data_IF_415347650440
#
_entry.id   IF_415347650440
#
_cell.length_a   1.000
_cell.length_b   1.000
_cell.length_c   1.000
_cell.angle_alpha   90.00
_cell.angle_beta   90.00
_cell.angle_gamma   90.00
#
_symmetry.space_group_name_H-M   'P 1'
#
loop_
_entity.id
_entity.type
_entity.pdbx_description
1 polymer ?
#
# COMPACT_ATOMS: atom_id res chain seq x y z
N UNK A 1 20.55 -26.61 11.07
CA UNK A 1 21.64 -26.89 11.10
C UNK A 1 21.59 -26.01 13.00
N UNK A 2 21.57 -26.83 13.36
CA UNK A 2 21.18 -26.90 15.11
C UNK A 2 22.55 -26.53 16.00
N UNK A 3 22.90 -25.04 16.54
CA UNK A 3 23.87 -24.93 17.61
C UNK A 3 23.51 -25.29 18.87
N UNK A 4 23.84 -26.28 19.59
CA UNK A 4 23.72 -26.62 21.17
C UNK A 4 24.95 -25.76 21.75
N UNK A 5 24.76 -24.50 22.85
CA UNK A 5 25.83 -24.57 23.33
C UNK A 5 25.42 -25.24 25.25
N UNK A 6 26.07 -26.00 25.25
CA UNK A 6 26.60 -26.32 27.05
C UNK A 6 26.63 -25.26 28.19
N UNK A 7 26.36 -25.17 28.72
CA UNK A 7 26.52 -24.50 30.27
C UNK A 7 27.18 -25.22 31.51
N UNK A 8 28.43 -25.12 31.92
CA UNK A 8 29.19 -25.80 32.32
C UNK A 8 28.92 -24.75 34.11
N UNK A 9 28.14 -25.75 34.81
CA UNK A 9 28.37 -25.50 36.58
C UNK A 9 29.84 -25.51 36.85
N UNK A 10 29.90 -25.04 38.21
CA UNK A 10 30.89 -24.85 38.69
C UNK A 10 30.64 -24.25 40.40
N UNK A 11 30.31 -25.39 41.34
CA UNK A 11 30.29 -24.99 42.49
C UNK A 11 30.18 -23.44 43.32
N UNK A 12 30.03 -23.22 44.11
CA UNK A 12 30.58 -22.22 45.35
C UNK A 12 29.16 -22.06 46.43
N UNK A 13 28.69 -23.05 47.52
CA UNK A 13 28.18 -22.73 48.47
C UNK A 13 28.69 -21.45 49.49
N UNK A 14 27.63 -20.69 49.67
CA UNK A 14 27.67 -20.52 51.46
C UNK A 14 26.36 -19.43 52.38
N UNK A 15 25.95 -20.68 53.08
CA UNK A 15 24.80 -20.69 54.03
C UNK A 15 25.17 -19.03 54.55
N UNK A 16 23.78 -18.19 54.67
CA UNK A 16 23.30 -17.48 56.07
C UNK A 16 22.12 -17.20 56.46
N UNK A 17 22.36 -17.39 57.56
CA UNK A 17 20.41 -18.00 58.21
C UNK A 17 20.34 -16.27 59.02
N UNK A 18 18.78 -16.57 58.36
CA UNK A 18 17.75 -15.68 58.90
C UNK A 18 18.07 -15.33 60.88
N UNK A 19 18.05 -14.01 61.23
CA UNK A 19 18.00 -13.21 62.20
C UNK A 19 17.12 -12.26 62.25
N UNK A 20 15.21 -12.67 62.63
CA UNK A 20 14.72 -11.94 62.73
C UNK A 20 14.45 -11.05 63.94
N UNK A 21 14.75 -9.30 64.25
CA UNK A 21 14.80 -8.59 64.81
C UNK A 21 13.18 -7.89 64.61
N UNK A 22 12.38 -8.09 65.68
CA UNK A 22 10.88 -7.29 65.87
C UNK A 22 11.40 -6.17 66.82
N UNK A 23 11.23 -5.13 66.42
CA UNK A 23 10.83 -3.72 66.59
C UNK A 23 9.74 -2.95 66.75
N UNK A 24 9.04 -2.60 67.62
CA UNK A 24 7.69 -1.95 68.13
C UNK A 24 7.31 -0.48 67.02
N UNK A 25 6.03 -0.54 66.34
CA UNK A 25 6.30 0.64 65.84
C UNK A 25 5.17 1.70 66.76
N UNK A 26 6.12 2.53 66.79
CA UNK A 26 5.29 3.93 67.60
C UNK A 26 4.55 4.09 66.79
N UNK A 27 2.54 4.27 66.72
CA UNK A 27 2.23 4.75 66.03
C UNK A 27 1.94 6.87 66.11
N UNK A 28 2.12 7.30 65.36
CA UNK A 28 1.77 9.20 65.96
C UNK A 28 1.03 9.58 64.90
N UNK A 29 -0.50 9.71 65.07
CA UNK A 29 -1.06 10.07 63.86
C UNK A 29 -1.11 11.46 63.86
N UNK A 30 -0.46 11.98 63.16
CA UNK A 30 -0.84 13.63 62.61
C UNK A 30 -1.60 13.59 61.05
N UNK A 31 -2.86 13.67 61.76
CA UNK A 31 -3.89 14.43 60.76
C UNK A 31 -3.21 15.55 60.41
N UNK A 32 -2.66 15.69 59.08
CA UNK A 32 -2.70 16.81 58.07
C UNK A 32 -3.78 16.78 57.17
N UNK A 33 -4.96 17.84 57.64
CA UNK A 33 -5.75 18.14 56.15
C UNK A 33 -5.17 18.60 54.82
N UNK A 34 -5.10 17.77 54.27
CA UNK A 34 -4.84 18.16 52.75
C UNK A 34 -5.71 18.36 52.50
N UNK A 35 -6.18 19.86 51.97
CA UNK A 35 -6.94 20.50 51.20
C UNK A 35 -6.96 20.09 49.67
N UNK A 36 -7.90 19.16 49.04
CA UNK A 36 -7.80 18.50 47.94
C UNK A 36 -8.32 20.28 46.85
N UNK A 37 -7.20 20.32 46.69
CA UNK A 37 -7.67 21.69 45.75
C UNK A 37 -8.05 20.95 44.56
N UNK A 38 -8.85 20.83 43.38
CA UNK A 38 -9.11 20.17 42.39
C UNK A 38 -7.78 20.91 41.24
N UNK A 39 -7.33 19.88 41.30
CA UNK A 39 -6.21 20.08 39.56
C UNK A 39 -7.28 20.70 38.61
N UNK A 40 -6.84 21.95 38.15
CA UNK A 40 -7.47 22.30 36.90
C UNK A 40 -7.12 21.77 36.20
N UNK A 41 -8.27 21.19 35.73
CA UNK A 41 -8.32 20.98 33.78
C UNK A 41 -7.31 21.83 33.13
N UNK A 42 -6.41 21.42 32.94
CA UNK A 42 -5.45 22.27 32.16
C UNK A 42 -6.47 22.21 30.74
N UNK A 43 -6.19 23.39 30.29
CA UNK A 43 -7.14 24.05 28.84
C UNK A 43 -6.70 22.98 28.06
N UNK A 44 -7.67 22.07 27.59
CA UNK A 44 -7.18 21.08 26.58
C UNK A 44 -7.24 22.26 25.07
N UNK A 45 -6.62 22.56 24.14
CA UNK A 45 -6.96 23.43 23.26
C UNK A 45 -8.00 23.41 22.70
N UNK A 46 -9.01 24.35 22.80
CA UNK A 46 -10.19 24.42 22.22
C UNK A 46 -10.11 24.10 20.55
N UNK A 47 -11.13 22.85 20.61
CA UNK A 47 -11.40 22.17 19.37
C UNK A 47 -11.58 23.69 17.87
N UNK A 48 -11.14 23.81 17.28
CA UNK A 48 -10.91 24.33 16.15
C UNK A 48 -12.35 24.46 15.55
N UNK A 49 -13.64 25.41 15.84
CA UNK A 49 -14.54 25.43 15.02
C UNK A 49 -14.22 24.48 13.77
N UNK A 50 -15.45 23.45 13.15
CA UNK A 50 -15.24 22.50 12.29
C UNK A 50 -15.02 23.23 10.97
N UNK A 51 -14.50 23.40 9.89
CA UNK A 51 -14.24 24.40 9.17
C UNK A 51 -16.40 24.15 8.25
N UNK A 52 -16.47 25.41 8.17
CA UNK A 52 -17.82 24.95 7.61
C UNK A 52 -17.35 24.27 6.02
N UNK A 53 -18.24 23.52 5.59
CA UNK A 53 -18.38 22.63 4.51
C UNK A 53 -18.06 23.19 2.82
N UNK A 54 -17.39 24.52 2.71
CA UNK A 54 -16.94 24.56 1.95
C UNK A 54 -15.22 24.42 1.28
N UNK A 55 -14.77 23.53 1.82
CA UNK A 55 -13.82 22.71 1.72
C UNK A 55 -13.48 22.10 0.17
N UNK A 56 -12.72 21.77 -0.60
CA UNK A 56 -12.88 20.67 -1.51
C UNK A 56 -13.76 19.45 -1.68
N UNK A 57 -14.72 19.11 -1.85
CA UNK A 57 -15.66 17.96 -1.95
C UNK A 57 -15.01 16.72 -2.07
N UNK A 58 -15.32 15.73 -1.72
CA UNK A 58 -15.08 14.19 -2.39
C UNK A 58 -15.55 14.04 -3.57
N UNK A 59 -16.91 14.72 -4.02
CA UNK A 59 -17.70 14.36 -5.28
C UNK A 59 -16.98 15.32 -6.01
N UNK A 60 -16.15 16.63 -5.75
CA UNK A 60 -15.89 17.38 -6.74
C UNK A 60 -13.94 16.94 -7.06
N UNK A 61 -13.38 16.36 -6.19
CA UNK A 61 -12.20 15.39 -6.52
C UNK A 61 -12.55 14.21 -7.34
N UNK A 62 -13.43 13.84 -7.53
CA UNK A 62 -13.91 12.31 -7.75
C UNK A 62 -13.70 13.01 -9.65
N UNK A 63 -15.06 14.14 -9.15
CA UNK A 63 -15.31 14.48 -11.04
C UNK A 63 -14.10 14.81 -11.37
N UNK A 64 -13.01 15.45 -10.74
CA UNK A 64 -11.21 16.08 -11.49
C UNK A 64 -11.20 14.77 -12.20
N UNK A 65 -11.18 13.48 -11.46
CA UNK A 65 -10.75 12.32 -11.63
C UNK A 65 -11.31 11.67 -12.98
N UNK A 66 -12.57 12.33 -13.18
CA UNK A 66 -13.09 11.70 -14.26
C UNK A 66 -12.81 12.75 -15.45
N UNK A 67 -13.42 14.05 -15.42
CA UNK A 67 -12.81 14.83 -16.29
C UNK A 67 -11.98 14.68 -17.17
N UNK A 68 -10.73 14.80 -16.16
CA UNK A 68 -9.26 15.37 -16.62
C UNK A 68 -8.40 13.65 -16.72
N UNK A 69 -9.26 12.34 -17.03
CA UNK A 69 -8.51 10.74 -17.19
C UNK A 69 -8.05 11.39 -18.47
N UNK A 70 -6.75 11.06 -18.15
CA UNK A 70 -5.97 10.66 -19.79
C UNK A 70 -6.68 9.22 -20.41
N UNK A 71 -7.50 8.92 -21.44
CA UNK A 71 -7.72 7.74 -22.38
C UNK A 71 -7.05 7.26 -22.74
N UNK A 72 -5.75 7.88 -23.14
CA UNK A 72 -4.89 6.98 -23.87
C UNK A 72 -4.09 6.07 -22.75
N UNK A 73 -4.03 6.10 -21.50
CA UNK A 73 -3.34 5.62 -20.24
C UNK A 73 -4.61 4.13 -19.83
N UNK A 74 -4.68 2.94 -20.53
CA UNK A 74 -5.77 1.87 -20.50
C UNK A 74 -5.35 0.88 -19.66
N UNK A 75 -4.40 0.42 -19.49
CA UNK A 75 -3.25 -0.47 -19.04
C UNK A 75 -2.05 -0.11 -17.80
N UNK A 76 -2.23 -0.61 -16.70
CA UNK A 76 -1.35 -0.65 -15.56
C UNK A 76 -0.05 -0.78 -16.15
N UNK A 77 0.50 -1.78 -16.88
CA UNK A 77 1.69 -1.96 -17.99
C UNK A 77 1.85 -0.71 -19.36
N UNK A 78 2.55 0.22 -18.51
CA UNK A 78 2.59 1.09 -19.45
C UNK A 78 4.21 1.42 -19.81
N UNK A 79 5.12 1.30 -20.92
CA UNK A 79 6.20 1.40 -20.86
C UNK A 79 6.58 2.99 -21.03
N UNK A 80 7.70 3.53 -20.84
CA UNK A 80 8.49 4.48 -20.55
C UNK A 80 8.35 5.78 -21.38
N UNK A 81 8.49 5.49 -22.41
CA UNK A 81 8.32 6.12 -24.21
C UNK A 81 7.06 6.43 -23.57
N UNK A 82 5.86 5.44 -24.48
CA UNK A 82 4.19 5.74 -24.26
C UNK A 82 4.27 6.62 -23.28
N UNK A 83 4.28 6.90 -22.00
CA UNK A 83 3.87 7.54 -20.78
C UNK A 83 4.14 9.18 -21.11
N UNK A 84 5.71 9.02 -21.39
CA UNK A 84 6.04 10.57 -21.65
C UNK A 84 5.31 11.07 -22.75
N UNK A 85 5.07 10.35 -23.85
CA UNK A 85 4.33 10.80 -24.99
C UNK A 85 3.27 11.25 -25.29
N UNK A 86 2.48 10.07 -24.17
CA UNK A 86 0.76 10.61 -23.74
C UNK A 86 0.84 12.40 -23.02
N UNK A 87 1.81 12.58 -22.11
CA UNK A 87 1.57 13.46 -21.10
C UNK A 87 2.24 14.88 -22.30
N UNK A 88 3.19 15.07 -23.16
CA UNK A 88 3.51 15.84 -23.96
C UNK A 88 2.62 17.07 -24.14
N UNK A 89 0.96 16.68 -24.43
CA UNK A 89 0.60 18.10 -24.31
C UNK A 89 0.47 18.71 -22.49
N UNK A 90 0.41 18.45 -21.74
CA UNK A 90 0.73 19.04 -20.68
C UNK A 90 1.98 19.49 -20.37
N UNK A 91 3.27 18.67 -20.84
CA UNK A 91 4.36 18.75 -20.18
C UNK A 91 5.06 20.33 -21.14
N UNK A 92 4.49 20.71 -22.28
CA UNK A 92 4.54 21.64 -22.69
C UNK A 92 3.89 23.49 -22.18
N UNK A 93 2.70 22.85 -21.31
CA UNK A 93 2.09 24.33 -20.62
C UNK A 93 3.02 24.78 -19.90
N UNK A 94 3.19 26.38 -20.26
CA UNK A 94 3.64 27.03 -18.95
C UNK A 94 3.72 27.07 -17.39
N UNK A 95 2.40 26.70 -17.40
CA UNK A 95 1.92 26.47 -15.63
C UNK A 95 2.35 25.19 -14.88
N UNK A 96 3.50 24.49 -15.91
CA UNK A 96 4.53 23.46 -15.65
C UNK A 96 5.88 23.67 -15.56
N UNK A 97 7.13 23.62 -15.00
CA UNK A 97 8.37 23.24 -15.07
C UNK A 97 8.60 21.90 -15.19
N UNK A 98 9.46 21.56 -16.27
CA UNK A 98 9.91 20.27 -16.85
C UNK A 98 11.70 20.38 -16.14
N UNK A 99 11.91 19.33 -15.99
CA UNK A 99 13.67 18.87 -15.92
C UNK A 99 14.07 17.54 -15.59
N UNK A 100 14.56 17.25 -16.40
CA UNK A 100 15.73 16.02 -16.22
C UNK A 100 16.56 15.88 -15.15
N UNK A 101 16.20 15.04 -14.08
CA UNK A 101 16.60 14.76 -13.03
C UNK A 101 17.83 13.94 -12.65
N UNK A 102 18.14 12.86 -13.88
CA UNK A 102 19.16 11.99 -13.91
C UNK A 102 19.04 10.99 -15.44
N UNK A 103 19.61 10.02 -15.44
CA UNK A 103 19.32 9.04 -16.09
C UNK A 103 19.08 7.76 -15.54
N UNK A 104 18.04 6.85 -15.74
CA UNK A 104 17.80 5.47 -15.27
C UNK A 104 19.43 4.45 -15.55
N UNK A 105 19.96 3.51 -15.43
CA UNK A 105 20.98 3.09 -15.61
C UNK A 105 21.08 2.53 -17.46
N UNK A 106 19.76 2.26 -17.96
CA UNK A 106 19.94 2.30 -19.22
C UNK A 106 19.81 3.37 -20.41
N UNK A 107 19.90 4.57 -19.56
CA UNK A 107 20.24 5.75 -20.07
C UNK A 107 19.09 6.63 -20.15
N UNK A 108 18.08 6.01 -19.77
CA UNK A 108 16.85 6.42 -19.81
C UNK A 108 16.12 7.73 -19.26
N UNK A 109 15.86 9.28 -19.45
CA UNK A 109 15.52 10.08 -18.74
C UNK A 109 14.48 10.06 -17.53
N UNK A 110 15.00 10.67 -15.93
CA UNK A 110 14.05 10.81 -15.22
C UNK A 110 14.17 12.13 -14.95
N UNK A 111 12.83 12.54 -15.05
CA UNK A 111 11.84 13.73 -14.68
C UNK A 111 10.95 14.02 -13.67
N UNK A 112 11.63 15.45 -13.30
CA UNK A 112 10.80 16.11 -12.51
C UNK A 112 9.72 17.37 -12.91
N UNK A 113 8.34 16.88 -12.48
CA UNK A 113 7.93 18.41 -12.88
C UNK A 113 6.81 19.18 -11.67
N UNK A 114 7.31 20.63 -11.58
CA UNK A 114 6.82 21.14 -10.67
C UNK A 114 5.96 22.12 -11.12
N UNK A 115 4.83 22.34 -10.01
CA UNK A 115 3.82 22.85 -10.46
C UNK A 115 3.68 24.43 -9.07
N UNK A 116 2.87 25.23 -10.13
CA UNK A 116 2.78 26.33 -8.48
C UNK A 116 4.18 26.96 -7.60
N UNK A 117 4.12 27.26 -6.69
CA UNK A 117 5.65 28.84 -6.20
C UNK A 117 5.16 29.71 -4.98
N UNK A 118 4.35 28.34 -4.39
CA UNK A 118 4.10 28.80 -2.77
C UNK A 118 5.03 28.42 -2.21
N UNK A 119 5.04 28.80 -0.53
CA UNK A 119 5.60 28.86 -0.20
C UNK A 119 6.17 27.09 0.33
N UNK A 120 5.24 26.45 0.91
CA UNK A 120 4.89 25.00 1.18
C UNK A 120 5.46 23.71 0.05
N UNK A 121 6.51 23.20 -0.18
CA UNK A 121 7.07 22.18 -0.76
C UNK A 121 6.76 21.12 -0.49
N UNK A 122 5.96 20.43 -1.75
CA UNK A 122 5.52 18.63 -1.26
C UNK A 122 6.18 17.96 -2.90
N UNK A 123 6.62 16.99 -2.06
CA UNK A 123 7.20 15.82 -3.05
C UNK A 123 6.06 14.70 -3.07
N UNK A 124 5.88 14.58 -4.81
CA UNK A 124 5.18 12.97 -4.81
C UNK A 124 6.53 12.47 -5.52
N UNK A 125 6.26 11.01 -4.93
CA UNK A 125 7.26 10.22 -6.39
C UNK A 125 6.76 8.74 -6.59
N UNK A 126 6.51 8.31 -7.60
CA UNK A 126 6.44 6.77 -8.03
C UNK A 126 7.04 6.31 -8.63
N UNK A 127 6.03 5.11 -8.72
CA UNK A 127 7.39 4.00 -9.33
C UNK A 127 8.56 3.88 -9.27
N UNK A 128 8.28 3.29 -8.27
CA UNK A 128 10.42 3.17 -7.97
C UNK A 128 10.30 2.00 -8.20
N UNK A 129 9.65 1.00 -7.99
CA UNK A 129 9.07 -0.43 -8.19
C UNK A 129 8.33 0.00 -9.52
N UNK A 130 9.03 -0.72 -10.97
CA UNK A 130 8.39 -0.69 -12.19
C UNK A 130 7.08 -1.10 -12.17
N UNK A 131 6.59 -2.00 -11.75
CA UNK A 131 5.24 -2.88 -11.85
C UNK A 131 4.23 -2.24 -11.06
N UNK A 132 4.82 -1.07 -10.19
CA UNK A 132 3.88 -0.14 -9.49
C UNK A 132 3.47 1.22 -10.05
N UNK A 133 2.41 1.20 -11.23
CA UNK A 133 1.73 2.32 -11.68
C UNK A 133 0.63 2.62 -11.75
N UNK A 134 -0.08 2.32 -10.47
CA UNK A 134 -1.46 2.66 -10.17
C UNK A 134 -1.35 4.55 -10.35
N UNK A 135 -0.02 4.67 -8.71
CA UNK A 135 -0.08 6.15 -9.08
C UNK A 135 0.63 7.20 -10.04
N UNK A 136 1.27 6.81 -10.85
CA UNK A 136 2.25 6.99 -11.94
C UNK A 136 0.27 7.42 -12.79
N UNK A 137 -0.32 6.51 -13.15
CA UNK A 137 -1.66 6.72 -13.96
C UNK A 137 -2.08 8.30 -13.78
N UNK A 138 -2.32 8.16 -11.94
CA UNK A 138 -2.89 9.34 -11.44
C UNK A 138 -2.58 10.85 -11.76
N UNK A 139 -1.05 10.62 -11.61
CA UNK A 139 -0.45 11.74 -11.74
C UNK A 139 -0.19 12.19 -13.08
N UNK A 140 -0.63 11.16 -14.03
CA UNK A 140 -0.68 11.75 -15.23
C UNK A 140 -2.13 12.54 -15.32
N UNK A 141 -3.32 12.09 -15.08
CA UNK A 141 -4.30 12.97 -14.54
C UNK A 141 -4.69 14.16 -13.90
N UNK A 142 -3.36 14.14 -12.96
CA UNK A 142 -3.45 15.34 -12.13
C UNK A 142 -2.38 16.38 -13.35
N UNK A 143 -1.78 16.07 -13.68
CA UNK A 143 -0.77 17.10 -14.62
C UNK A 143 -1.56 17.77 -15.85
N UNK A 144 -2.87 16.43 -16.03
CA UNK A 144 -3.94 17.41 -17.43
C UNK A 144 -4.73 18.10 -16.83
N UNK A 145 -5.22 17.90 -15.47
CA UNK A 145 -6.07 18.82 -14.78
C UNK A 145 -4.83 20.13 -14.56
N UNK A 146 -4.30 20.48 -13.79
CA UNK A 146 -3.16 21.17 -13.62
C UNK A 146 -2.79 22.21 -14.75
N UNK A 147 -2.94 21.67 -16.05
CA UNK A 147 -2.62 22.26 -17.48
C UNK A 147 -3.85 23.03 -18.14
N UNK A 148 -4.95 22.47 -17.33
CA UNK A 148 -6.33 22.94 -17.92
C UNK A 148 -6.04 23.95 -17.99
N UNK A 149 -6.89 25.14 -19.35
CA UNK A 149 -7.20 26.18 -19.65
C UNK A 149 -8.35 26.39 -18.94
N UNK A 150 -9.05 26.06 -18.29
CA UNK A 150 -10.08 26.60 -17.78
C UNK A 150 -10.30 27.57 -16.12
N UNK A 151 -10.89 28.41 -16.10
CA UNK A 151 -10.86 28.91 -14.49
C UNK A 151 -11.18 27.53 -13.12
N UNK A 152 -10.40 27.36 -12.47
CA UNK A 152 -10.32 26.79 -11.60
C UNK A 152 -9.74 26.87 -9.67
N UNK A 153 -11.20 27.72 -8.80
CA UNK A 153 -10.02 28.20 -7.89
C UNK A 153 -9.65 27.09 -7.07
N UNK A 154 -9.41 25.56 -6.96
CA UNK A 154 -8.86 24.78 -6.06
C UNK A 154 -7.17 25.11 -6.80
N UNK A 155 -7.26 24.40 -8.18
CA UNK A 155 -6.33 24.71 -8.85
C UNK A 155 -5.07 26.12 -8.41
N UNK A 156 -6.14 27.70 -8.50
CA UNK A 156 -5.26 28.53 -8.47
C UNK A 156 -4.74 28.76 -7.16
N UNK A 157 -5.77 28.10 -5.46
CA UNK A 157 -5.47 27.85 -4.54
C UNK A 157 -3.95 27.31 -4.82
N UNK A 158 -4.11 25.88 -4.98
CA UNK A 158 -2.95 25.13 -4.61
C UNK A 158 -1.57 25.96 -5.35
N UNK A 159 -1.85 26.33 -6.63
CA UNK A 159 -0.46 27.01 -7.84
C UNK A 159 -0.16 28.56 -6.54
N UNK A 160 -0.68 29.29 -5.54
CA UNK A 160 -0.27 30.02 -4.55
C UNK A 160 -0.07 29.30 -3.48
N UNK A 161 -0.43 28.38 -2.77
CA UNK A 161 -0.08 28.37 -1.73
C UNK A 161 1.09 26.78 -1.79
N UNK A 162 1.00 25.81 -2.79
CA UNK A 162 2.25 24.56 -2.41
C UNK A 162 3.39 25.46 -3.96
N UNK A 163 4.15 24.56 -3.51
CA UNK A 163 5.13 24.20 -4.90
C UNK A 163 5.32 22.78 -4.68
N UNK A 164 4.60 22.25 -5.51
CA UNK A 164 4.52 20.60 -5.56
C UNK A 164 5.41 20.12 -7.20
N UNK A 165 5.82 19.38 -6.59
CA UNK A 165 7.06 18.15 -7.69
C UNK A 165 7.06 17.15 -7.68
N UNK A 166 6.75 16.63 -8.40
CA UNK A 166 6.07 15.46 -9.10
C UNK A 166 7.71 14.50 -9.61
N UNK A 167 7.82 12.98 -9.81
CA UNK A 167 8.18 12.46 -10.25
C UNK A 167 7.98 10.70 -10.20
N UNK A 168 7.04 10.72 -11.58
CA UNK A 168 6.03 9.94 -11.68
C UNK A 168 6.26 8.80 -12.39
N UNK A 169 7.75 8.58 -13.00
CA UNK A 169 8.24 7.08 -12.88
C UNK A 169 9.73 7.51 -12.68
N UNK A 170 10.07 6.67 -11.16
CA UNK A 170 11.54 6.79 -10.63
C UNK A 170 12.13 5.54 -11.65
N UNK A 171 12.02 4.06 -12.03
CA UNK A 171 12.00 3.39 -12.80
C UNK A 171 11.47 2.68 -14.20
N UNK A 172 11.86 3.21 -14.94
CA UNK A 172 11.62 3.49 -16.30
C UNK A 172 12.19 2.03 -16.80
N UNK A 173 13.50 1.60 -15.98
CA UNK A 173 13.86 0.48 -16.72
C UNK A 173 12.98 -0.71 -16.32
N UNK A 174 12.56 -0.38 -14.88
CA UNK A 174 11.61 -1.89 -14.70
C UNK A 174 10.09 -1.37 -14.99
N UNK A 175 9.59 -0.56 -15.39
CA UNK A 175 8.43 -0.31 -15.83
C UNK A 175 8.16 -0.77 -17.54
N UNK A 176 9.82 -0.90 -18.41
CA UNK A 176 9.55 -1.42 -19.55
C UNK A 176 9.35 -2.86 -19.28
N UNK A 177 9.77 -3.77 -18.89
CA UNK A 177 9.95 -5.07 -18.24
C UNK A 177 8.60 -5.04 -17.21
N UNK A 178 7.65 -4.44 -16.79
CA UNK A 178 7.13 -4.54 -15.81
C UNK A 178 7.56 -5.49 -14.94
N UNK A 179 8.44 -5.16 -14.01
CA UNK A 179 9.28 -5.80 -12.28
C UNK A 179 9.73 -4.68 -11.73
N UNK A 180 9.69 -5.54 -10.56
CA UNK A 180 9.85 -4.56 -9.40
C UNK A 180 11.64 -3.25 -9.25
N UNK A 181 12.23 -4.47 -9.72
CA UNK A 181 13.69 -4.34 -9.74
C UNK A 181 13.95 -3.13 -10.84
N UNK A 182 15.31 -2.74 -11.11
CA UNK A 182 15.92 -1.95 -12.12
C UNK A 182 16.59 -2.67 -12.81
N UNK A 183 16.96 -2.13 -13.97
CA UNK A 183 17.63 -2.85 -15.17
C UNK A 183 18.68 -3.96 -14.48
N UNK A 184 19.25 -3.90 -13.27
CA UNK A 184 20.47 -4.93 -12.96
C UNK A 184 19.83 -5.89 -11.42
N UNK A 185 18.83 -5.73 -11.67
CA UNK A 185 17.84 -6.20 -10.13
C UNK A 185 17.82 -5.49 -9.18
N UNK A 186 18.52 -4.36 -8.56
CA UNK A 186 18.75 -3.58 -7.76
C UNK A 186 16.73 -3.28 -7.28
N UNK A 187 16.63 -3.28 -6.04
CA UNK A 187 15.55 -2.46 -5.37
C UNK A 187 15.91 -1.64 -4.88
N UNK A 188 15.26 -0.33 -5.89
CA UNK A 188 15.87 1.02 -5.49
C UNK A 188 15.35 1.37 -3.96
N UNK A 189 14.02 0.93 -3.32
CA UNK A 189 13.43 1.35 -2.21
C UNK A 189 14.81 0.45 -1.25
N UNK A 190 15.38 -0.27 -1.43
CA UNK A 190 15.97 -0.49 -0.64
C UNK A 190 17.84 -0.26 -0.43
N UNK A 191 17.86 1.03 -1.37
CA UNK A 191 19.16 0.96 -2.07
C UNK A 191 19.23 2.84 -1.47
N UNK A 192 18.60 3.17 -0.38
CA UNK A 192 18.71 4.97 -0.02
C UNK A 192 18.80 5.28 0.80
N UNK A 193 19.84 4.32 1.84
CA UNK A 193 21.33 4.55 2.46
C UNK A 193 22.30 4.64 1.99
N UNK A 194 22.66 3.65 0.31
CA UNK A 194 23.54 3.15 0.28
C UNK A 194 24.11 4.29 -1.34
N UNK A 195 22.65 4.17 -1.90
CA UNK A 195 22.57 5.28 -2.73
C UNK A 195 23.61 4.89 -4.39
N UNK A 196 23.55 3.98 -4.67
CA UNK A 196 24.13 2.94 -5.50
C UNK A 196 23.93 3.42 -6.79
N UNK A 197 22.43 2.86 -6.95
CA UNK A 197 21.89 3.12 -8.43
C UNK A 197 21.72 5.05 -8.93
N UNK A 198 22.10 5.09 -10.03
CA UNK A 198 21.57 6.34 -10.42
C UNK A 198 20.09 6.93 -10.18
N UNK A 199 19.25 6.48 -10.19
CA UNK A 199 17.59 6.53 -9.94
C UNK A 199 17.82 6.99 -8.39
N UNK A 200 18.65 5.69 -7.37
CA UNK A 200 18.42 6.72 -6.19
C UNK A 200 19.22 8.22 -5.66
N UNK A 201 20.61 7.86 -6.50
CA UNK A 201 20.89 9.40 -5.90
C UNK A 201 20.33 10.43 -6.46
N UNK A 202 19.84 10.31 -7.91
CA UNK A 202 18.71 11.45 -8.46
C UNK A 202 17.50 11.74 -7.21
N UNK A 203 17.11 10.56 -6.90
CA UNK A 203 16.05 10.75 -5.91
C UNK A 203 16.42 12.03 -4.80
N UNK A 204 17.84 11.65 -4.17
CA UNK A 204 18.09 11.93 -3.27
C UNK A 204 18.74 13.22 -3.37
N UNK A 205 19.51 13.87 -4.79
CA UNK A 205 19.62 15.07 -5.33
C UNK A 205 18.21 15.87 -5.23
N UNK A 206 17.12 15.28 -5.49
CA UNK A 206 16.30 16.06 -5.59
C UNK A 206 15.62 16.62 -3.91
N UNK A 207 15.76 15.44 -3.22
CA UNK A 207 15.35 15.90 -2.30
C UNK A 207 16.23 16.88 -1.25
N UNK A 208 17.45 17.03 -1.19
CA UNK A 208 18.20 17.74 -0.68
C UNK A 208 18.31 19.45 -1.41
N UNK A 209 18.20 19.57 -2.71
CA UNK A 209 17.90 20.79 -3.31
C UNK A 209 16.50 21.33 -2.84
N UNK A 210 15.25 20.61 -3.26
CA UNK A 210 14.06 21.21 -3.00
C UNK A 210 13.59 21.19 -1.21
N UNK A 211 14.04 20.11 -0.62
CA UNK A 211 14.14 20.01 0.95
C UNK A 211 12.42 20.24 1.14
N UNK A 212 11.79 19.39 0.68
CA UNK A 212 10.07 19.09 0.75
C UNK A 212 9.68 19.19 2.39
N UNK A 213 8.70 19.94 2.54
CA UNK A 213 8.03 19.75 3.96
C UNK A 213 7.18 18.71 3.95
N UNK A 214 6.81 18.24 3.25
CA UNK A 214 5.64 16.95 2.89
C UNK A 214 6.22 15.95 1.72
N UNK A 215 6.28 14.77 2.03
CA UNK A 215 6.65 13.38 0.71
C UNK A 215 5.53 12.55 0.83
N UNK A 216 4.92 12.09 -0.22
CA UNK A 216 4.48 11.48 -1.26
C UNK A 216 5.22 10.33 -1.77
N UNK A 217 4.71 9.11 -0.90
CA UNK A 217 5.77 7.58 -1.50
C UNK A 217 4.52 6.61 -2.27
N UNK A 218 4.50 6.55 -3.54
CA UNK A 218 3.74 6.27 -3.91
C UNK A 218 3.77 4.82 -4.08
N UNK A 219 3.37 4.02 -3.92
CA UNK A 219 3.65 2.49 -4.10
C UNK A 219 2.48 1.94 -4.82
N UNK A 220 2.69 0.81 -5.28
CA UNK A 220 1.47 -0.63 -4.97
C UNK A 220 1.76 -1.75 -4.38
N UNK A 221 1.10 -2.22 -3.67
CA UNK A 221 0.92 -3.65 -2.69
C UNK A 221 0.57 -4.76 -3.51
N UNK A 222 0.71 -5.79 -2.94
CA UNK A 222 0.67 -6.87 -3.37
C UNK A 222 -0.66 -7.49 -3.22
N UNK A 223 -1.73 -8.05 -4.42
CA UNK A 223 -3.11 -8.01 -4.39
C UNK A 223 -3.24 -8.92 -3.22
N UNK A 224 -2.47 -9.96 -3.20
CA UNK A 224 -2.80 -11.09 -1.82
C UNK A 224 -2.68 -10.41 -0.62
N UNK A 225 -3.03 -9.34 -0.76
CA UNK A 225 -2.73 -8.57 0.68
C UNK A 225 -4.33 -8.49 1.33
N UNK A 226 -4.47 -9.00 2.55
CA UNK A 226 -5.93 -8.64 3.22
C UNK A 226 -6.07 -7.53 3.88
N UNK A 227 -6.64 -6.48 4.33
CA UNK A 227 -7.34 -5.49 6.14
C UNK A 227 -7.27 -6.82 7.09
N UNK A 228 -6.11 -6.73 7.54
CA UNK A 228 -5.81 -7.47 8.93
C UNK A 228 -6.40 -8.95 7.99
N UNK A 229 -5.76 -10.43 9.34
CA UNK A 229 -6.33 -11.52 8.70
C UNK A 229 -7.89 -12.14 8.34
N UNK A 230 -9.02 -11.34 8.57
CA UNK A 230 -9.66 -11.70 8.40
C UNK A 230 -10.73 -11.05 7.56
N UNK A 231 -10.43 -9.97 7.04
CA UNK A 231 -10.95 -8.34 6.08
C UNK A 231 -10.82 -9.14 4.72
N UNK A 232 -11.63 -8.48 3.82
CA UNK A 232 -11.89 -7.73 2.35
C UNK A 232 -9.84 -7.93 1.82
N UNK A 233 -9.74 -8.31 0.74
CA UNK A 233 -8.49 -7.91 -0.07
C UNK A 233 -8.74 -6.32 0.18
N UNK A 234 -7.08 -6.10 0.19
CA UNK A 234 -6.85 -4.27 0.86
C UNK A 234 -6.82 -3.77 -0.61
N UNK A 235 -7.67 -2.71 -0.61
CA UNK A 235 -7.39 -1.79 -1.76
C UNK A 235 -6.50 -0.70 -1.37
N UNK A 236 -6.24 -0.47 -0.44
CA UNK A 236 -5.18 0.71 -0.13
C UNK A 236 -4.32 0.23 1.38
N UNK A 237 -3.28 0.47 1.30
CA UNK A 237 -2.65 0.17 2.74
C UNK A 237 -1.83 1.76 2.54
N UNK A 238 -1.58 2.24 4.39
CA UNK A 238 -1.25 3.49 4.78
C UNK A 238 -0.31 3.70 5.18
N UNK A 239 0.92 4.46 5.41
CA UNK A 239 2.01 4.29 6.68
C UNK A 239 2.59 5.94 6.95
N UNK A 240 2.44 6.11 7.62
CA UNK A 240 3.15 7.38 8.61
C UNK A 240 4.72 6.48 9.08
N UNK A 241 5.77 6.52 8.10
CA UNK A 241 6.87 5.74 8.48
C UNK A 241 7.80 6.23 9.29
N UNK A 242 8.25 5.36 10.19
CA UNK A 242 9.05 5.64 11.78
C UNK A 242 10.32 6.36 10.75
N UNK A 243 10.80 7.24 11.58
CA UNK A 243 12.58 8.03 11.62
C UNK A 243 13.31 6.80 12.14
N UNK A 244 13.07 6.27 13.20
CA UNK A 244 14.25 5.82 14.26
C UNK A 244 13.42 4.27 14.73
N UNK A 245 14.39 3.30 15.03
CA UNK A 245 14.34 1.89 15.63
C UNK A 245 13.21 2.12 17.02
N UNK A 246 13.01 2.86 17.42
CA UNK A 246 12.13 2.79 18.62
C UNK A 246 10.56 3.66 18.07
N UNK A 247 10.46 3.84 16.54
CA UNK A 247 9.50 4.01 16.02
C UNK A 247 8.70 5.16 16.96
N UNK A 248 9.57 6.40 17.42
CA UNK A 248 9.08 7.56 18.15
C UNK A 248 8.20 8.63 16.92
N UNK A 249 7.50 9.22 17.90
CA UNK A 249 6.02 10.23 17.37
C UNK A 249 7.00 11.86 17.30
N UNK A 250 8.23 12.03 16.55
CA UNK A 250 8.62 13.45 16.89
C UNK A 250 7.94 14.27 15.67
N UNK A 251 7.98 15.70 15.57
CA UNK A 251 6.45 16.70 15.16
C UNK A 251 6.63 16.33 13.97
N UNK A 252 7.44 15.70 12.66
CA UNK A 252 7.48 15.70 11.47
C UNK A 252 6.35 14.11 11.13
N UNK A 253 6.75 13.25 12.11
CA UNK A 253 5.48 11.89 12.05
C UNK A 253 4.49 12.19 12.51
N UNK A 254 4.22 12.71 13.38
CA UNK A 254 3.06 13.33 13.87
C UNK A 254 2.37 13.93 12.96
N UNK A 255 2.74 14.98 12.31
CA UNK A 255 2.27 15.85 10.65
C UNK A 255 2.15 14.39 9.77
N UNK A 256 2.58 13.56 9.60
CA UNK A 256 2.70 12.77 8.75
C UNK A 256 1.34 12.20 9.12
N UNK A 257 1.20 11.57 10.56
CA UNK A 257 0.29 10.66 10.63
C UNK A 257 -1.34 11.74 10.54
N UNK A 258 -0.90 12.86 10.85
CA UNK A 258 -2.21 13.34 10.48
C UNK A 258 -2.80 13.64 8.56
N UNK A 259 -1.82 13.26 8.21
CA UNK A 259 -2.23 13.22 7.05
C UNK A 259 -2.99 11.95 6.66
N UNK A 260 -1.97 11.15 6.73
CA UNK A 260 -2.57 9.03 6.87
C UNK A 260 -3.93 9.33 7.27
N UNK A 261 -4.70 9.59 8.43
CA UNK A 261 -5.55 9.78 9.11
C UNK A 261 -6.70 10.42 7.72
N UNK A 262 -6.66 11.67 7.48
CA UNK A 262 -7.06 12.02 6.39
C UNK A 262 -7.19 11.13 5.17
N UNK A 263 -6.41 10.96 4.87
CA UNK A 263 -6.66 9.85 3.34
C UNK A 263 -7.40 8.53 4.06
N UNK A 264 -6.70 7.89 5.00
CA UNK A 264 -7.84 6.81 5.94
C UNK A 264 -9.23 7.42 5.59
N UNK A 265 -10.23 8.19 5.93
CA UNK A 265 -11.44 8.46 5.72
C UNK A 265 -11.71 8.73 4.86
N UNK A 266 -10.88 9.39 4.01
CA UNK A 266 -11.32 9.77 2.74
C UNK A 266 -11.19 8.29 1.97
N UNK A 267 -10.34 7.71 1.87
CA UNK A 267 -10.55 6.09 1.01
C UNK A 267 -11.52 5.21 1.81
N UNK A 268 -11.71 5.03 2.82
CA UNK A 268 -12.80 4.44 3.63
C UNK A 268 -13.77 4.70 3.08
N UNK A 269 -14.04 6.03 2.92
CA UNK A 269 -16.01 6.62 2.31
C UNK A 269 -16.14 5.67 1.28
N UNK A 270 -14.87 5.36 -0.20
CA UNK A 270 -15.11 5.39 -0.97
C UNK A 270 -14.97 3.33 -1.08
N UNK A 271 -14.22 3.05 -0.62
CA UNK A 271 -14.10 1.86 -0.16
C UNK A 271 -13.72 1.14 0.94
N UNK A 272 -15.16 0.95 1.52
CA UNK A 272 -15.50 0.84 3.12
C UNK A 272 -14.71 -0.45 3.49
N UNK A 273 -14.23 -0.81 4.46
CA UNK A 273 -13.67 -1.45 4.97
C UNK A 273 -12.52 -2.30 4.24
N UNK A 274 -11.65 -1.34 3.07
CA UNK A 274 -10.67 -2.00 2.65
C UNK A 274 -9.28 -1.27 2.70
N UNK A 275 -9.50 -0.39 3.39
CA UNK A 275 -7.99 0.71 4.17
C UNK A 275 -7.47 -0.34 4.90
N UNK A 276 -6.34 -0.17 5.21
CA UNK A 276 -5.27 -0.93 6.19
C UNK A 276 -4.02 -0.08 6.58
N UNK A 277 -3.37 -0.47 7.45
CA UNK A 277 -2.23 0.50 7.75
C UNK A 277 -1.19 -0.58 7.17
N UNK A 278 0.06 -0.50 7.26
CA UNK A 278 1.50 -1.22 7.11
C UNK A 278 2.37 -0.84 8.04
N UNK A 279 2.83 -2.06 8.49
CA UNK A 279 3.89 -1.98 9.28
C UNK A 279 4.66 -0.77 9.29
N UNK A 280 5.63 -0.33 10.92
CA UNK A 280 5.60 1.01 10.78
C UNK A 280 7.45 0.56 11.14
N UNK A 281 7.33 -0.72 11.09
CA UNK A 281 9.35 -1.03 11.36
C UNK A 281 10.08 -0.50 10.67
N UNK A 282 11.34 0.32 11.71
CA UNK A 282 11.80 1.32 10.89
C UNK A 282 12.88 0.89 9.89
N UNK A 283 12.95 0.88 8.53
CA UNK A 283 13.98 0.28 7.87
C UNK A 283 14.55 1.43 7.03
N UNK A 284 16.23 1.18 7.23
CA UNK A 284 17.24 2.45 6.89
C UNK A 284 17.46 2.20 5.60
N UNK A 285 16.96 1.19 4.78
CA UNK A 285 17.45 1.21 3.03
C UNK A 285 16.35 1.74 2.13
N UNK A 286 15.32 1.97 3.18
CA UNK A 286 13.93 2.57 2.70
C UNK A 286 13.44 4.00 2.37
N UNK A 287 13.41 4.43 1.12
CA UNK A 287 13.29 5.84 1.04
C UNK A 287 12.13 6.84 1.82
N UNK A 288 11.29 6.08 1.77
CA UNK A 288 10.05 6.35 2.70
C UNK A 288 10.72 6.75 4.07
N UNK A 289 10.57 5.65 4.71
CA UNK A 289 11.30 5.99 6.12
C UNK A 289 12.91 7.22 6.00
N UNK A 290 13.96 7.29 5.37
CA UNK A 290 14.81 8.13 5.43
C UNK A 290 14.23 9.66 5.20
N UNK A 291 13.47 9.60 3.93
CA UNK A 291 12.84 10.96 3.89
C UNK A 291 12.27 11.77 5.19
N UNK A 292 11.96 10.86 6.71
CA UNK A 292 11.20 11.42 7.63
C UNK A 292 12.53 11.52 8.25
N UNK A 293 14.01 10.82 8.20
CA UNK A 293 15.56 11.11 8.73
C UNK A 293 15.66 12.75 8.24
N UNK A 294 15.46 12.80 6.89
CA UNK A 294 16.15 13.84 6.02
C UNK A 294 15.33 15.64 6.37
N UNK A 295 14.12 14.87 7.11
CA UNK A 295 13.10 16.26 7.69
C UNK A 295 11.73 16.60 6.55
N UNK A 296 11.77 15.52 6.12
CA UNK A 296 10.41 15.51 5.22
C UNK A 296 9.36 14.61 6.16
N UNK A 297 7.58 15.70 6.08
CA UNK A 297 6.70 14.56 6.61
C UNK A 297 6.17 13.73 5.42
N UNK A 298 6.56 12.31 5.55
CA UNK A 298 6.35 11.54 4.34
C UNK A 298 5.26 10.58 4.62
N UNK A 299 3.97 10.72 4.04
CA UNK A 299 3.34 9.52 3.85
C UNK A 299 3.88 8.64 2.82
N UNK A 300 3.57 7.06 3.27
CA UNK A 300 3.19 5.80 1.89
C UNK A 300 1.75 5.78 1.63
N UNK A 301 1.31 5.52 0.53
CA UNK A 301 0.30 4.83 -0.22
C UNK A 301 0.51 3.77 -1.11
N UNK A 302 0.14 2.83 -0.29
CA UNK A 302 -0.02 1.04 -1.39
C UNK A 302 -1.18 1.56 -1.65
N UNK A 303 -1.56 1.36 -2.93
CA UNK A 303 -2.37 0.96 -4.07
C UNK A 303 -2.08 -1.07 -4.11
N UNK A 304 -3.34 -1.58 -3.39
CA UNK A 304 -3.58 -2.69 -3.57
C UNK A 304 -4.33 -3.70 -4.81
N UNK A 305 -5.57 -3.92 -4.86
CA UNK A 305 -6.35 -4.41 -6.20
C UNK A 305 -7.86 -4.21 -4.88
N UNK A 306 -8.65 -4.43 -6.72
CA UNK A 306 -10.13 -4.22 -6.28
C UNK A 306 -10.96 -5.38 -6.99
N UNK A 307 -11.90 -5.80 -6.41
CA UNK A 307 -12.68 -6.67 -7.63
C UNK A 307 -12.97 -6.19 -8.80
N UNK A 308 -12.79 -6.57 -9.71
CA UNK A 308 -13.64 -6.05 -10.90
C UNK A 308 -12.24 -5.08 -11.50
N UNK A 309 -11.33 -4.81 -11.16
CA UNK A 309 -10.91 -3.31 -11.60
C UNK A 309 -9.30 -4.13 -12.28
N UNK A 310 -9.11 -4.86 -13.54
CA UNK A 310 -7.55 -5.58 -13.58
C UNK A 310 -6.39 -4.70 -13.99
N UNK A 311 -6.97 -3.59 -14.43
CA UNK A 311 -5.77 -2.74 -15.18
C UNK A 311 -5.74 -1.52 -13.38
N UNK A 312 -6.16 -2.02 -12.43
CA UNK A 312 -6.27 -0.61 -11.34
C UNK A 312 -7.00 0.79 -11.55
N UNK A 313 -7.55 1.04 -13.13
CA UNK A 313 -8.16 1.96 -13.17
C UNK A 313 -9.47 2.51 -12.04
N UNK A 314 -10.11 1.51 -11.25
CA UNK A 314 -11.11 2.64 -10.27
C UNK A 314 -9.74 3.10 -8.91
N UNK A 315 -8.85 2.65 -8.63
CA UNK A 315 -7.79 2.99 -7.68
C UNK A 315 -7.42 3.84 -8.57
N UNK A 316 -6.72 3.86 -9.87
CA UNK A 316 -6.22 5.30 -10.22
C UNK A 316 -7.25 6.34 -9.90
N UNK A 317 -8.47 6.36 -10.39
CA UNK A 317 -9.42 7.07 -9.87
C UNK A 317 -9.08 7.23 -8.56
N UNK A 318 -9.57 6.89 -8.06
CA UNK A 318 -9.54 7.08 -6.04
C UNK A 318 -7.72 7.78 -5.72
N UNK A 319 -6.62 7.87 -6.11
CA UNK A 319 -5.80 8.08 -5.94
C UNK A 319 -5.52 9.42 -6.02
N UNK A 320 -6.16 10.03 -7.82
CA UNK A 320 -6.20 11.24 -8.23
C UNK A 320 -7.15 11.83 -6.94
N UNK A 321 -7.99 11.61 -6.39
CA UNK A 321 -9.16 12.26 -5.93
C UNK A 321 -8.39 12.64 -4.31
N UNK A 322 -7.84 12.00 -3.71
CA UNK A 322 -7.59 11.25 -2.44
C UNK A 322 -5.68 12.57 -2.59
N UNK A 323 -5.14 12.85 -3.37
CA UNK A 323 -4.06 13.05 -3.25
C UNK A 323 -4.41 14.57 -3.51
N UNK A 324 -5.53 15.46 -4.90
CA UNK A 324 -5.78 16.72 -4.68
C UNK A 324 -6.70 17.20 -3.22
N UNK A 325 -7.55 16.04 -2.64
CA UNK A 325 -7.54 16.79 -1.28
C UNK A 325 -6.63 16.44 -0.35
N UNK A 326 -5.70 15.90 -0.23
CA UNK A 326 -4.62 15.97 0.77
C UNK A 326 -3.83 17.90 -0.08
N UNK A 327 -3.50 17.51 -1.14
CA UNK A 327 -2.56 18.69 -1.51
C UNK A 327 -4.00 20.03 -0.86
N UNK A 328 -5.06 20.19 -1.36
CA UNK A 328 -5.72 20.89 -1.31
C UNK A 328 -5.81 21.35 1.04
N UNK A 329 -5.97 20.29 1.55
CA UNK A 329 -6.12 20.07 3.03
C UNK A 329 -4.54 20.88 3.50
N UNK A 330 -3.70 20.27 3.01
CA UNK A 330 -1.59 21.14 2.72
C UNK A 330 -2.11 22.48 2.73
N UNK A 331 -2.74 23.01 1.83
CA UNK A 331 -2.65 24.55 1.27
C UNK A 331 -3.34 25.09 2.04
N UNK A 332 -4.48 24.73 2.73
CA UNK A 332 -5.44 25.18 3.72
C UNK A 332 -4.73 25.34 5.48
N UNK A 333 -3.68 24.14 5.44
CA UNK A 333 -3.63 23.58 6.54
C UNK A 333 -4.78 22.71 7.59
N UNK A 334 -6.07 22.30 6.60
CA UNK A 334 -6.78 21.78 7.30
C UNK A 334 -6.62 20.26 7.99
N UNK A 335 -5.55 20.10 7.31
CA UNK A 335 -5.11 18.26 8.04
C UNK A 335 -4.75 18.44 9.43
N UNK A 336 -4.44 20.01 9.57
CA UNK A 336 -4.25 20.21 11.44
C UNK A 336 -5.42 19.76 12.18
N UNK A 337 -6.97 19.36 11.60
CA UNK A 337 -7.51 18.94 12.50
C UNK A 337 -8.49 17.62 12.03
N UNK A 338 -7.65 16.58 11.66
CA UNK A 338 -7.69 15.68 11.10
C UNK A 338 -7.13 14.88 12.21
N UNK A 339 -8.40 13.86 12.86
CA UNK A 339 -8.67 13.06 13.79
C UNK A 339 -7.09 11.97 13.50
N UNK A 340 -6.21 11.61 14.45
CA UNK A 340 -5.20 10.49 14.46
C UNK A 340 -5.62 9.42 14.44
N UNK A 341 -6.99 9.26 15.14
CA UNK A 341 -7.50 8.03 15.50
C UNK A 341 -7.67 7.52 14.27
N UNK A 342 -8.50 8.07 13.37
CA UNK A 342 -8.79 7.45 11.89
C UNK A 342 -7.38 6.68 11.47
N UNK A 343 -6.14 6.92 11.27
CA UNK A 343 -5.15 6.26 10.84
C UNK A 343 -5.31 4.98 12.03
N UNK A 344 -4.91 5.41 13.28
CA UNK A 344 -4.47 4.46 14.43
C UNK A 344 -5.50 3.06 14.34
N UNK A 345 -6.98 3.36 14.25
CA UNK A 345 -7.58 2.24 14.41
C UNK A 345 -7.34 1.41 13.01
N UNK A 346 -7.00 1.24 12.10
CA UNK A 346 -6.70 0.63 10.73
C UNK A 346 -6.19 -0.34 11.40
N UNK A 347 -6.70 -1.55 10.81
CA UNK A 347 -5.82 -2.63 11.12
C UNK A 347 -4.48 -3.04 10.03
N UNK A 348 -3.51 -3.76 10.59
CA UNK A 348 -2.23 -3.92 9.87
C UNK A 348 -2.66 -4.91 8.15
N UNK A 349 -2.32 -4.50 7.14
CA UNK A 349 -2.06 -5.58 6.13
C UNK A 349 -1.51 -6.76 6.44
N UNK A 350 -1.92 -7.62 6.06
CA UNK A 350 -1.52 -9.42 5.51
C UNK A 350 -1.65 -9.84 4.59
N UNK A 351 -0.46 -10.25 4.57
CA UNK A 351 -0.18 -10.57 3.33
C UNK A 351 -0.38 -12.51 3.21
N UNK A 352 0.17 -13.09 2.17
CA UNK A 352 0.08 -14.60 2.05
C UNK A 352 -1.19 -15.36 2.33
N UNK A 353 -2.29 -14.57 1.52
CA UNK A 353 -3.73 -15.33 1.11
C UNK A 353 -3.00 -16.06 -0.37
N UNK A 354 -3.93 -17.06 -0.50
CA UNK A 354 -3.74 -17.30 -1.67
C UNK A 354 -5.21 -16.37 -2.82
N UNK A 355 -4.86 -16.38 -4.11
CA UNK A 355 -6.18 -15.90 -4.91
C UNK A 355 -7.53 -16.36 -4.72
N UNK A 356 -7.71 -17.60 -5.19
CA UNK A 356 -8.63 -18.40 -5.14
C UNK A 356 -8.63 -19.74 -4.40
N UNK A 357 -10.02 -19.68 -3.10
CA UNK A 357 -10.20 -21.35 -2.72
C UNK A 357 -11.43 -21.78 -3.02
N UNK A 358 -11.14 -22.65 -3.85
CA UNK A 358 -12.52 -23.56 -4.39
C UNK A 358 -12.83 -24.61 -3.15
N UNK A 359 -13.93 -24.67 -2.32
CA UNK A 359 -14.13 -25.39 -1.11
C UNK A 359 -15.47 -26.17 -1.70
N UNK A 360 -14.88 -27.32 -0.72
CA UNK A 360 -16.03 -28.41 -1.22
C UNK A 360 -17.22 -29.05 -2.16
N UNK A 361 -16.30 -28.82 -3.09
CA UNK A 361 -16.25 -29.88 -4.33
C UNK A 361 -15.74 -31.31 -4.05
N UNK A 362 -16.50 -31.82 -5.17
CA UNK A 362 -15.99 -33.41 -5.63
C UNK A 362 -15.02 -33.42 -6.82
N UNK A 363 -13.99 -33.95 -6.74
CA UNK A 363 -12.65 -33.95 -8.49
C UNK A 363 -13.54 -34.72 -8.42
N UNK A 364 -13.70 -34.85 -10.00
CA UNK A 364 -14.14 -36.11 -10.80
C UNK A 364 -12.63 -36.26 -11.66
N UNK A 365 -12.02 -37.64 -11.93
CA UNK A 365 -11.26 -38.22 -12.17
C UNK A 365 -11.27 -39.39 -13.23
N UNK A 366 -11.09 -39.73 -14.68
CA UNK A 366 -11.33 -40.82 -15.47
C UNK A 366 -11.12 -42.41 -14.39
N UNK A 367 -12.18 -43.14 -14.24
CA UNK A 367 -12.37 -44.42 -13.69
C UNK A 367 -12.00 -44.41 -11.91
N UNK A 368 -11.82 -43.07 -11.50
CA UNK A 368 -12.63 -43.17 -10.24
C UNK A 368 -13.65 -42.48 -9.87
N UNK A 369 -14.18 -42.55 -8.31
CA UNK A 369 -15.07 -42.43 -7.85
C UNK A 369 -14.69 -41.05 -7.53
N UNK A 370 -16.25 -40.21 -7.39
CA UNK A 370 -15.66 -38.53 -7.16
C UNK A 370 -15.04 -38.62 -5.15
N UNK A 371 -14.37 -37.61 -5.18
CA UNK A 371 -13.38 -37.60 -4.32
C UNK A 371 -13.71 -35.75 -3.56
N UNK A 372 -14.22 -35.97 -2.40
CA UNK A 372 -13.99 -34.55 -1.80
C UNK A 372 -13.01 -34.40 -1.39
N UNK A 373 -12.75 -32.62 -1.60
CA UNK A 373 -11.47 -32.03 -1.82
C UNK A 373 -11.48 -30.13 -2.05
N UNK A 374 -10.60 -29.60 -1.59
CA UNK A 374 -10.90 -28.71 -1.87
C UNK A 374 -9.48 -27.99 -2.73
N UNK A 375 -9.74 -26.85 -3.51
CA UNK A 375 -8.58 -26.81 -4.47
C UNK A 375 -8.57 -25.21 -4.30
N UNK A 376 -7.10 -25.03 -3.81
CA UNK A 376 -6.12 -23.40 -3.99
C UNK A 376 -5.52 -23.38 -5.31
N UNK A 377 -5.43 -21.90 -5.64
CA UNK A 377 -5.62 -21.89 -7.13
C UNK A 377 -4.64 -20.40 -6.85
N UNK A 378 -3.43 -20.15 -7.32
CA UNK A 378 -3.03 -18.55 -7.44
C UNK A 378 -2.61 -18.15 -8.83
N UNK A 379 -2.87 -16.93 -9.21
CA UNK A 379 -2.67 -16.20 -10.72
C UNK A 379 -1.19 -15.83 -11.03
N UNK A 380 -1.10 -16.50 -12.12
CA UNK A 380 0.85 -15.26 -12.72
C UNK A 380 -0.29 -13.92 -12.44
N UNK A 381 -0.94 -13.42 -12.83
CA UNK A 381 -1.46 -12.00 -12.38
C UNK A 381 -2.27 -12.03 -11.11
N UNK A 382 -2.21 -11.52 -10.38
CA UNK A 382 -3.16 -11.64 -9.18
C UNK A 382 -4.01 -10.41 -9.26
N UNK A 383 -4.56 -9.59 -10.15
CA UNK A 383 -4.72 -8.08 -10.16
C UNK A 383 -5.45 -8.51 -11.62
N UNK A 384 -5.20 -9.12 -12.66
CA UNK A 384 -6.25 -9.28 -13.73
C UNK A 384 -6.89 -11.06 -13.56
N UNK A 385 -6.27 -11.77 -12.68
CA UNK A 385 -6.97 -12.83 -11.68
C UNK A 385 -6.68 -14.14 -13.05
N UNK A 386 -5.30 -14.12 -14.13
CA UNK A 386 -5.47 -14.62 -15.29
C UNK A 386 -4.18 -15.47 -14.86
N UNK A 387 -4.32 -16.67 -15.90
CA UNK A 387 -3.12 -17.65 -15.51
C UNK A 387 -3.12 -18.36 -13.95
N UNK A 388 -4.29 -18.73 -13.84
CA UNK A 388 -4.53 -19.81 -12.86
C UNK A 388 -3.52 -20.93 -12.64
N UNK A 389 -2.97 -21.45 -11.75
CA UNK A 389 -2.14 -22.27 -11.16
C UNK A 389 -2.70 -23.25 -10.31
N UNK A 390 -2.54 -24.32 -10.24
CA UNK A 390 -3.03 -25.07 -8.90
C UNK A 390 -1.73 -24.64 -7.85
N UNK A 391 -2.17 -24.62 -6.72
CA UNK A 391 -1.50 -24.27 -5.17
C UNK A 391 -1.34 -25.51 -4.96
N UNK A 392 -2.47 -25.83 -4.41
CA UNK A 392 -2.81 -27.30 -3.16
C UNK A 392 -4.17 -27.81 -3.54
N UNK A 393 -4.02 -28.85 -3.43
CA UNK A 393 -5.13 -29.65 -3.17
C UNK A 393 -5.81 -30.71 -1.92
N UNK A 394 -6.63 -30.48 -1.46
CA UNK A 394 -6.99 -31.86 -0.45
C UNK A 394 -7.94 -31.07 1.02
N UNK A 395 -7.71 -30.80 2.15
CA UNK A 395 -7.86 -30.50 3.24
C UNK A 395 -7.11 -29.29 3.75
N UNK A 396 -8.34 -28.24 2.80
CA UNK A 396 -7.68 -26.82 3.04
C UNK A 396 -8.29 -26.21 4.10
N UNK A 397 -9.02 -26.40 5.37
CA UNK A 397 -10.13 -25.75 6.10
C UNK A 397 -9.54 -24.71 6.67
N UNK A 398 -8.20 -24.52 7.52
CA UNK A 398 -7.74 -23.55 7.86
C UNK A 398 -6.86 -22.53 6.63
N UNK A 399 -7.11 -22.45 5.85
CA UNK A 399 -6.46 -21.82 4.65
C UNK A 399 -7.32 -20.22 4.37
N UNK A 400 -6.67 -19.34 3.93
CA UNK A 400 -7.05 -18.18 3.79
C UNK A 400 -6.39 -17.51 2.63
N UNK A 401 -7.68 -17.45 1.63
CA UNK A 401 -7.84 -16.73 0.02
C UNK A 401 -8.05 -15.26 0.24
N UNK A 402 -8.07 -14.43 -0.88
CA UNK A 402 -8.45 -13.21 -1.32
C UNK A 402 -10.03 -13.64 -1.97
N UNK A 403 -10.73 -14.79 -2.32
CA UNK A 403 -11.95 -15.31 -3.10
C UNK A 403 -12.07 -16.42 -2.59
N UNK A 404 -13.33 -16.93 -2.28
CA UNK A 404 -13.54 -18.49 -2.00
C UNK A 404 -14.91 -18.61 -2.99
N UNK A 405 -14.85 -19.93 -3.90
CA UNK A 405 -15.65 -20.58 -4.56
C UNK A 405 -16.45 -21.41 -3.39
N UNK A 406 -17.77 -20.97 -2.98
CA UNK A 406 -18.16 -22.42 -2.61
C UNK A 406 -18.51 -23.23 -4.05
N UNK A 407 -18.56 -25.03 -3.53
CA UNK A 407 -18.40 -25.71 -4.49
C UNK A 407 -19.23 -27.16 -3.82
N UNK A 408 -19.71 -26.96 -2.79
CA UNK A 408 -20.31 -27.44 -2.44
C UNK A 408 -21.67 -28.32 -2.69
N UNK A 409 -21.77 -29.40 -3.04
CA UNK A 409 -23.02 -30.18 -4.15
C UNK A 409 -22.33 -30.66 -5.89
N UNK A 410 -20.98 -29.42 -6.19
CA UNK A 410 -20.63 -29.43 -7.45
C UNK A 410 -19.31 -30.70 -7.38
N UNK A 411 -19.15 -30.55 -8.72
CA UNK A 411 -18.49 -31.43 -9.36
C UNK A 411 -17.03 -31.03 -10.39
N UNK A 412 -15.58 -31.04 -9.52
CA UNK A 412 -14.85 -30.57 -10.09
C UNK A 412 -14.27 -31.59 -11.36
N UNK A 413 -14.29 -30.78 -12.38
CA UNK A 413 -13.75 -31.76 -13.77
C UNK A 413 -12.71 -30.86 -14.19
N UNK A 414 -11.35 -31.45 -14.37
CA UNK A 414 -10.11 -31.02 -14.15
C UNK A 414 -10.17 -31.34 -15.85
N UNK A 415 -9.87 -30.47 -16.78
CA UNK A 415 -9.26 -30.31 -18.28
C UNK A 415 -7.86 -30.73 -18.28
N UNK A 416 -7.47 -31.80 -19.65
CA UNK A 416 -6.15 -32.20 -19.45
C UNK A 416 -5.44 -30.93 -18.97
N UNK A 417 -4.91 -29.92 -19.06
CA UNK A 417 -3.76 -28.89 -18.88
C UNK A 417 -4.00 -28.71 -16.93
N UNK A 418 -4.73 -29.00 -16.21
CA UNK A 418 -4.57 -29.50 -14.84
C UNK A 418 -4.10 -30.73 -14.55
N UNK A 419 -4.00 -32.01 -15.22
CA UNK A 419 -3.84 -33.22 -15.01
C UNK A 419 -2.36 -33.40 -15.02
N UNK A 420 -1.60 -34.06 -14.36
CA UNK A 420 -0.09 -34.90 -14.76
C UNK A 420 -0.58 -36.02 -16.10
N UNK A 421 0.69 -36.18 -17.03
CA UNK A 421 0.15 -37.11 -18.08
C UNK A 421 1.49 -38.36 -17.85
N UNK A 422 2.16 -38.29 -16.18
CA UNK A 422 3.35 -39.43 -15.94
C UNK A 422 2.27 -40.37 -14.94
N UNK A 423 2.18 -40.94 -15.39
CA UNK A 423 1.30 -42.26 -14.73
C UNK A 423 0.25 -43.21 -15.70
N UNK A 424 -0.18 -44.05 -15.21
CA UNK A 424 -1.41 -44.53 -15.89
C UNK A 424 -2.75 -44.00 -15.04
N UNK A 425 -2.73 -42.80 -14.75
CA UNK A 425 -3.96 -42.28 -14.00
C UNK A 425 -3.36 -40.83 -13.94
N UNK A 426 -4.36 -39.96 -14.39
CA UNK A 426 -4.47 -38.14 -14.35
C UNK A 426 -4.62 -38.53 -13.04
N UNK A 427 -4.00 -37.35 -12.66
CA UNK A 427 -4.44 -36.69 -11.06
C UNK A 427 -4.35 -35.17 -11.17
N UNK A 428 -4.66 -34.43 -10.63
CA UNK A 428 -4.28 -32.60 -10.27
C UNK A 428 -2.83 -32.48 -9.79
N UNK A 429 -2.50 -31.72 -10.80
CA UNK A 429 -1.19 -31.22 -10.30
C UNK A 429 -0.52 -29.94 -9.62
N UNK A 430 -0.15 -30.09 -8.51
CA UNK A 430 0.12 -28.96 -7.90
C UNK A 430 1.35 -28.04 -9.08
N UNK A 431 1.27 -26.82 -9.19
CA UNK A 431 1.94 -26.01 -10.41
C UNK A 431 1.33 -26.36 -11.80
N UNK A 432 0.51 -26.78 -12.22
CA UNK A 432 -0.37 -27.18 -13.34
C UNK A 432 -1.17 -25.99 -13.68
N UNK A 433 -1.61 -25.82 -14.24
CA UNK A 433 -2.70 -25.00 -15.09
C UNK A 433 -4.19 -25.17 -13.94
N UNK A 434 -4.67 -24.15 -13.81
CA UNK A 434 -5.68 -24.27 -13.22
C UNK A 434 -7.26 -24.46 -13.71
N UNK A 435 -7.24 -25.26 -14.72
CA UNK A 435 -8.02 -25.36 -15.58
C UNK A 435 -9.50 -26.52 -15.29
N UNK A 436 -10.54 -26.34 -14.63
CA UNK A 436 -11.43 -26.51 -13.91
C UNK A 436 -12.66 -26.32 -14.08
N UNK A 437 -13.99 -27.31 -14.61
CA UNK A 437 -15.21 -26.89 -14.40
C UNK A 437 -15.50 -27.30 -13.61
N UNK A 438 -16.41 -26.27 -12.85
CA UNK A 438 -17.22 -26.60 -11.77
C UNK A 438 -18.79 -26.79 -12.27
N UNK A 439 -19.08 -28.44 -12.04
CA UNK A 439 -20.71 -28.35 -12.77
C UNK A 439 -21.27 -28.96 -11.89
N UNK A 440 -23.00 -29.51 -12.25
CA UNK A 440 -23.44 -29.74 -11.31
C UNK A 440 -23.71 -31.17 -10.85
N UNK A 441 -23.29 -32.03 -12.06
CA UNK A 441 -22.90 -33.59 -12.00
C UNK A 441 -22.01 -34.15 -12.46
N UNK A 442 -21.93 -35.04 -12.43
CA UNK A 442 -20.34 -36.11 -12.50
C UNK A 442 -20.92 -36.64 -13.63
N UNK A 443 -21.31 -36.53 -14.74
CA UNK A 443 -21.44 -36.81 -16.23
C UNK A 443 -20.79 -34.60 -16.48
N UNK A 444 -19.37 -35.04 -17.81
CA UNK A 444 -19.09 -33.77 -18.72
C UNK A 444 -20.37 -33.33 -19.81
N UNK A 445 -21.08 -33.83 -19.36
CA UNK A 445 -22.34 -33.62 -20.37
C UNK A 445 -23.52 -32.51 -19.33
N UNK A 446 -22.82 -32.73 -18.02
CA UNK A 446 -24.06 -31.89 -16.82
C UNK A 446 -23.85 -30.23 -16.91
N UNK A 447 -24.73 -29.75 -16.28
CA UNK A 447 -24.35 -28.10 -16.30
C UNK A 447 -23.57 -27.72 -15.94
N UNK A 448 -22.40 -26.84 -16.84
CA UNK A 448 -21.63 -25.98 -16.26
C UNK A 448 -22.24 -25.10 -15.59
N UNK A 449 -21.34 -24.61 -14.11
CA UNK A 449 -22.15 -23.85 -13.02
C UNK A 449 -20.71 -22.59 -13.29
N UNK A 450 -19.38 -23.05 -13.56
CA UNK A 450 -18.05 -22.27 -13.62
C UNK A 450 -17.40 -22.86 -14.40
N UNK A 451 -16.34 -21.94 -15.05
CA UNK A 451 -15.03 -22.00 -15.79
C UNK A 451 -13.86 -21.73 -14.89
N UNK A 452 -12.87 -21.96 -14.66
CA UNK A 452 -11.56 -21.74 -14.15
C UNK A 452 -10.74 -22.31 -14.98
N UNK A 453 -9.48 -20.72 -15.06
CA UNK A 453 -8.36 -20.87 -15.76
C UNK A 453 -7.19 -19.91 -15.67
#
# INVERSE_FOLDING_TARGET
MYFTIHSVDEDGGTDCRLMTRRLPVLVISLLALASCRPVNQLDQPKRPAPIPDGGFSMNAALGIADRYRVAAITSRRIPSADYWSVLQPSLVSPRLRVEEIGKSILGRPLRAITFGNGPTKVLLWSQMHGDEATATMALADILAWMTASNADGVRDRLASSLTVMMIPMLNPDGAERFQRENAVGIDINRDARRLSTPEAKALKAVHERFKPDFGFNLHDQNARTRVGRTGPQAGIALLAPAADSSRSWPPLRARARLIAAGLAKDFDSQIPGRVSKYDDTFNPRAFGDLMGVWGTSTVLIESGAMPNDPDKQGLRRLNVAMILRTLDAIATKAYEQFDPNDYEKLAFNTGGALDLLVRGGSIVLPGMPPIAADVAINFEDPVARTGGRIRDVGDLAGTIAVDTLDATGSFLHPRPEALTTNGPRGYLTVGARAAIDVRAGVDTGSVLKRRIE
#
